data_IF_631232609136
#
_entry.id   IF_631232609136
#
_cell.length_a   1.000
_cell.length_b   1.000
_cell.length_c   1.000
_cell.angle_alpha   90.00
_cell.angle_beta   90.00
_cell.angle_gamma   90.00
#
_symmetry.space_group_name_H-M   'P 1'
#
loop_
_entity.id
_entity.type
_entity.pdbx_description
1 polymer ?
#
# COMPACT_ATOMS: atom_id res chain seq x y z
N UNK A 1 20.40 -35.78 39.27
CA UNK A 1 21.29 -34.52 38.87
C UNK A 1 21.35 -34.88 37.25
N UNK A 2 20.47 -33.77 37.14
CA UNK A 2 20.60 -33.83 35.16
C UNK A 2 21.98 -33.40 34.59
N UNK A 3 22.56 -34.47 33.53
CA UNK A 3 23.69 -33.33 32.90
C UNK A 3 23.49 -33.82 31.37
N UNK A 4 23.05 -32.92 30.58
CA UNK A 4 22.47 -32.90 28.99
C UNK A 4 24.39 -31.80 28.79
N UNK A 5 24.80 -32.73 27.73
CA UNK A 5 25.02 -32.63 26.60
C UNK A 5 26.02 -33.46 26.28
N UNK A 6 25.72 -33.94 24.63
CA UNK A 6 27.02 -33.86 23.63
C UNK A 6 26.00 -34.36 22.72
N UNK A 7 26.13 -33.70 21.70
CA UNK A 7 26.00 -33.37 20.12
C UNK A 7 26.33 -35.15 19.69
N UNK A 8 25.67 -35.04 18.04
CA UNK A 8 26.62 -34.58 16.57
C UNK A 8 25.20 -35.41 15.84
N UNK A 9 24.56 -34.18 15.81
CA UNK A 9 24.23 -34.15 14.04
C UNK A 9 24.85 -34.28 12.89
N UNK A 10 24.52 -35.54 12.00
CA UNK A 10 24.77 -35.75 10.85
C UNK A 10 24.25 -35.03 9.68
N UNK A 11 25.45 -34.84 9.33
CA UNK A 11 26.06 -34.21 7.78
C UNK A 11 24.94 -35.27 6.70
N UNK A 12 24.26 -35.00 5.95
CA UNK A 12 23.69 -35.26 4.27
C UNK A 12 24.26 -34.15 3.33
N UNK A 13 25.18 -34.69 2.75
CA UNK A 13 25.89 -33.21 1.72
C UNK A 13 25.31 -34.16 1.09
N UNK A 14 23.99 -33.49 -0.07
CA UNK A 14 23.11 -33.42 -1.36
C UNK A 14 23.96 -31.99 -2.47
N UNK A 15 24.96 -32.58 -3.33
CA UNK A 15 25.52 -31.71 -4.06
C UNK A 15 24.64 -31.97 -5.36
N UNK A 16 24.42 -31.59 -6.34
CA UNK A 16 23.77 -31.66 -7.71
C UNK A 16 22.66 -30.61 -7.70
N UNK A 17 22.38 -30.08 -9.23
CA UNK A 17 24.06 -29.90 -10.35
C UNK A 17 22.68 -28.60 -11.20
N UNK A 18 23.58 -27.19 -10.97
CA UNK A 18 23.47 -25.88 -11.79
C UNK A 18 23.03 -26.59 -13.24
N UNK A 19 21.70 -26.84 -13.82
CA UNK A 19 21.47 -26.82 -15.23
C UNK A 19 20.47 -25.33 -15.72
N UNK A 20 21.90 -24.60 -16.06
CA UNK A 20 21.21 -23.15 -16.96
C UNK A 20 20.41 -23.93 -18.35
N UNK A 21 19.52 -23.25 -18.76
CA UNK A 21 19.05 -23.15 -19.56
C UNK A 21 18.47 -21.88 -20.08
N UNK A 22 19.21 -21.12 -20.84
CA UNK A 22 19.03 -20.18 -21.52
C UNK A 22 17.61 -19.75 -22.20
N UNK A 23 16.54 -19.37 -21.79
CA UNK A 23 15.51 -19.20 -22.81
C UNK A 23 15.21 -17.83 -23.03
N UNK A 24 15.84 -17.67 -24.35
CA UNK A 24 15.75 -16.42 -24.89
C UNK A 24 13.98 -15.84 -24.86
N UNK A 25 13.93 -14.84 -24.04
CA UNK A 25 12.64 -14.25 -24.63
C UNK A 25 13.28 -12.99 -24.99
N UNK A 26 13.08 -13.20 -26.14
CA UNK A 26 12.96 -12.31 -27.51
C UNK A 26 11.77 -11.46 -27.66
N UNK A 27 10.44 -11.14 -26.47
CA UNK A 27 9.35 -10.67 -27.09
C UNK A 27 9.63 -8.95 -27.87
N UNK A 28 9.78 -9.34 -28.94
CA UNK A 28 10.19 -8.43 -29.82
C UNK A 28 8.69 -7.87 -30.72
N UNK A 29 7.83 -6.94 -29.76
CA UNK A 29 7.19 -5.97 -30.54
C UNK A 29 5.63 -5.81 -28.97
N UNK A 30 5.77 -5.76 -28.20
CA UNK A 30 5.43 -6.06 -26.84
C UNK A 30 5.34 -4.49 -25.85
N UNK A 31 5.60 -3.06 -26.44
CA UNK A 31 6.06 -2.17 -25.79
C UNK A 31 5.53 -0.88 -25.93
N UNK A 32 4.87 -0.95 -27.03
CA UNK A 32 4.02 0.14 -27.76
C UNK A 32 3.30 1.23 -26.84
N UNK A 33 2.44 0.27 -26.14
CA UNK A 33 1.32 1.52 -24.91
C UNK A 33 2.29 1.46 -23.86
N UNK A 34 3.59 0.65 -23.13
CA UNK A 34 3.88 1.04 -22.21
C UNK A 34 5.09 2.52 -22.88
N UNK A 35 5.83 2.13 -23.57
CA UNK A 35 6.60 3.14 -24.15
C UNK A 35 5.78 4.49 -24.13
N UNK A 36 4.81 4.79 -24.88
CA UNK A 36 3.22 5.92 -24.60
C UNK A 36 3.13 6.38 -23.71
N UNK A 37 2.69 5.46 -22.91
CA UNK A 37 2.14 5.73 -20.97
C UNK A 37 3.88 6.37 -20.55
N UNK A 38 4.57 5.67 -20.61
CA UNK A 38 5.76 6.12 -19.62
C UNK A 38 6.60 7.71 -20.17
N UNK A 39 6.53 7.46 -21.39
CA UNK A 39 7.01 8.85 -22.16
C UNK A 39 6.06 9.91 -21.98
N UNK A 40 4.72 9.31 -21.70
CA UNK A 40 3.81 10.65 -21.94
C UNK A 40 3.96 11.10 -19.94
N UNK A 41 3.99 10.30 -19.55
CA UNK A 41 4.49 10.52 -17.74
C UNK A 41 5.43 11.30 -18.05
N UNK A 42 6.60 11.06 -18.12
CA UNK A 42 7.81 11.44 -18.11
C UNK A 42 7.89 13.22 -18.29
N UNK A 43 6.75 13.28 -19.54
CA UNK A 43 7.42 14.80 -20.65
C UNK A 43 6.25 15.14 -19.53
N UNK A 44 5.13 14.88 -18.81
CA UNK A 44 4.00 15.74 -18.00
C UNK A 44 4.67 16.05 -16.68
N UNK A 45 5.65 15.55 -16.16
CA UNK A 45 6.03 15.64 -14.96
C UNK A 45 7.36 16.74 -14.99
N UNK A 46 7.92 16.72 -16.03
CA UNK A 46 8.87 17.86 -16.93
C UNK A 46 8.31 19.10 -16.69
N UNK A 47 6.91 19.38 -17.24
CA UNK A 47 6.46 19.97 -17.14
C UNK A 47 5.30 20.81 -15.97
N UNK A 48 5.34 19.58 -14.79
CA UNK A 48 4.45 19.47 -14.01
C UNK A 48 2.81 20.02 -14.32
N UNK A 49 2.79 19.05 -15.67
CA UNK A 49 1.48 18.70 -16.06
C UNK A 49 0.64 18.01 -15.25
N UNK A 50 -0.46 18.38 -14.00
CA UNK A 50 -1.37 18.02 -13.10
C UNK A 50 -2.36 16.86 -13.83
N UNK A 51 -2.79 17.87 -14.94
CA UNK A 51 -4.31 17.35 -15.49
C UNK A 51 -3.90 16.15 -15.91
N UNK A 52 -2.69 16.05 -16.57
CA UNK A 52 -2.24 14.51 -17.37
C UNK A 52 -1.71 13.57 -16.72
N UNK A 53 -0.83 13.90 -14.85
CA UNK A 53 -0.19 13.23 -14.37
C UNK A 53 -1.15 12.51 -13.77
N UNK A 54 -3.02 13.21 -13.18
CA UNK A 54 -3.72 12.69 -12.66
C UNK A 54 -4.67 11.82 -13.38
N UNK A 55 -4.42 11.70 -14.45
CA UNK A 55 -4.69 10.74 -15.43
C UNK A 55 -3.95 9.45 -15.83
N UNK A 56 -2.65 9.48 -15.79
CA UNK A 56 -1.81 8.37 -16.00
C UNK A 56 -0.83 7.89 -15.01
N UNK A 57 -0.98 8.27 -13.85
CA UNK A 57 -0.07 8.23 -12.80
C UNK A 57 -0.56 8.35 -11.18
N UNK A 58 0.28 7.93 -10.14
CA UNK A 58 -0.55 7.61 -8.62
C UNK A 58 0.53 8.45 -8.30
N UNK A 59 1.99 8.11 -8.57
CA UNK A 59 3.06 8.73 -8.04
C UNK A 59 3.51 10.32 -8.83
N UNK A 60 4.25 10.58 -8.17
CA UNK A 60 4.94 11.99 -8.79
C UNK A 60 6.50 11.49 -9.01
N UNK A 61 7.07 12.37 -10.42
CA UNK A 61 9.02 11.79 -10.43
C UNK A 61 9.05 13.97 -10.80
N UNK A 62 9.48 14.34 -9.68
CA UNK A 62 9.67 15.32 -9.52
C UNK A 62 10.71 16.37 -10.06
N UNK A 63 11.18 16.82 -11.22
CA UNK A 63 12.13 17.68 -11.53
C UNK A 63 13.29 18.31 -10.86
N UNK A 64 12.47 18.58 -9.71
CA UNK A 64 13.73 19.44 -8.94
C UNK A 64 14.72 18.59 -7.76
N UNK A 65 14.00 17.09 -7.85
CA UNK A 65 14.71 16.67 -6.88
C UNK A 65 15.07 15.24 -7.21
N UNK A 66 14.10 14.50 -8.30
CA UNK A 66 14.31 13.66 -9.11
C UNK A 66 15.14 13.72 -10.28
N UNK A 67 15.54 15.12 -10.97
CA UNK A 67 15.66 15.57 -12.50
C UNK A 67 14.97 15.09 -12.89
N UNK A 68 15.10 15.76 -14.89
CA UNK A 68 14.63 15.15 -15.10
C UNK A 68 14.78 13.80 -16.67
N UNK A 69 14.12 13.03 -17.03
CA UNK A 69 14.01 12.08 -17.96
C UNK A 69 14.19 12.57 -19.37
N UNK A 70 15.22 12.81 -19.97
CA UNK A 70 14.89 13.28 -21.45
C UNK A 70 14.74 12.04 -22.49
N UNK A 71 15.79 10.91 -22.05
CA UNK A 71 15.07 9.61 -22.72
C UNK A 71 15.12 8.09 -22.27
N UNK A 72 14.48 7.33 -22.47
CA UNK A 72 14.67 5.78 -21.51
C UNK A 72 14.54 5.04 -23.29
N UNK A 73 15.14 3.43 -22.59
CA UNK A 73 14.93 2.25 -23.03
C UNK A 73 14.34 1.53 -22.06
N UNK A 74 13.67 0.85 -22.65
CA UNK A 74 12.70 -0.34 -22.09
C UNK A 74 13.82 -1.49 -22.17
N UNK A 75 13.69 -2.03 -21.13
CA UNK A 75 15.08 -3.48 -21.03
C UNK A 75 14.03 -4.33 -20.90
N UNK A 76 13.23 -4.15 -19.98
CA UNK A 76 12.14 -5.79 -19.68
C UNK A 76 10.73 -5.50 -19.22
N UNK A 77 10.25 -6.37 -19.73
CA UNK A 77 8.42 -6.05 -19.40
C UNK A 77 8.38 -7.61 -18.26
N UNK A 78 7.61 -7.33 -17.56
CA UNK A 78 7.09 -8.62 -16.83
C UNK A 78 5.68 -9.14 -17.65
N UNK A 79 5.63 -10.62 -17.29
CA UNK A 79 4.14 -11.12 -17.59
C UNK A 79 3.28 -10.90 -16.46
N UNK A 80 1.97 -10.38 -17.11
CA UNK A 80 1.01 -10.26 -16.03
C UNK A 80 0.65 -10.65 -15.26
N UNK A 81 0.55 -10.50 -13.88
CA UNK A 81 0.00 -10.64 -12.68
C UNK A 81 -1.45 -10.96 -12.56
N UNK A 82 -2.53 -11.27 -12.39
CA UNK A 82 -3.41 -11.31 -12.43
C UNK A 82 -3.99 -11.50 -10.70
N UNK A 83 -5.21 -10.76 -10.06
CA UNK A 83 -5.64 -11.07 -8.74
C UNK A 83 -6.72 -10.55 -8.47
N UNK A 84 -7.55 -11.11 -7.75
CA UNK A 84 -9.29 -10.67 -7.99
C UNK A 84 -9.45 -8.94 -7.06
N UNK A 85 -9.67 -8.41 -7.08
CA UNK A 85 -10.29 -6.89 -6.59
C UNK A 85 -10.29 -6.96 -4.95
N UNK A 86 -10.03 -6.75 -3.90
CA UNK A 86 -10.77 -7.01 -2.95
C UNK A 86 -10.93 -6.02 -2.01
N UNK A 87 -11.83 -4.69 -2.93
CA UNK A 87 -12.55 -3.74 -2.27
C UNK A 87 -13.86 -3.94 -1.86
N UNK A 88 -14.37 -5.10 -1.80
CA UNK A 88 -15.62 -5.41 -1.03
C UNK A 88 -15.34 -6.28 0.44
N UNK A 89 -14.00 -6.67 0.73
CA UNK A 89 -13.64 -7.89 1.73
C UNK A 89 -13.25 -6.79 2.70
N UNK A 90 -12.52 -5.58 2.01
CA UNK A 90 -11.44 -3.92 2.84
C UNK A 90 -12.90 -3.35 3.40
N UNK A 91 -13.81 -3.27 2.34
CA UNK A 91 -15.47 -2.30 2.93
C UNK A 91 -15.97 -2.98 3.91
N UNK A 92 -16.37 -4.42 4.36
CA UNK A 92 -16.42 -4.89 5.03
C UNK A 92 -15.70 -5.18 6.54
N UNK A 93 -14.25 -5.11 6.33
CA UNK A 93 -13.30 -4.67 7.44
C UNK A 93 -13.44 -3.47 8.05
N UNK A 94 -13.38 -2.61 7.22
CA UNK A 94 -13.49 -1.38 7.80
C UNK A 94 -15.06 -1.12 8.51
N UNK A 95 -15.89 -1.31 7.53
CA UNK A 95 -17.53 -1.62 8.41
C UNK A 95 -17.37 -2.52 9.56
N UNK A 96 -17.00 -3.71 9.85
CA UNK A 96 -16.58 -4.17 11.15
C UNK A 96 -15.69 -3.67 12.29
N UNK A 97 -14.68 -2.68 11.48
CA UNK A 97 -13.37 -2.42 12.72
C UNK A 97 -13.89 -0.81 13.71
N UNK A 98 -15.29 -0.51 12.50
CA UNK A 98 -15.96 0.93 12.93
C UNK A 98 -16.80 0.48 14.19
N UNK A 99 -17.41 -0.74 13.62
CA UNK A 99 -18.24 -1.17 14.62
C UNK A 99 -17.58 -1.63 16.35
N UNK A 100 -16.77 -2.22 15.74
CA UNK A 100 -15.71 -2.81 17.32
C UNK A 100 -15.26 -1.70 18.44
N UNK A 101 -14.68 -0.24 17.27
CA UNK A 101 -14.60 1.04 17.84
C UNK A 101 -15.72 1.21 18.40
N UNK A 102 -16.86 0.97 17.90
CA UNK A 102 -18.58 2.16 18.37
C UNK A 102 -18.37 0.92 19.84
N UNK A 103 -18.37 -0.05 19.78
CA UNK A 103 -18.53 -1.42 21.02
C UNK A 103 -17.63 -0.74 21.97
N UNK A 104 -16.88 -0.58 21.88
CA UNK A 104 -15.37 -0.59 22.70
C UNK A 104 -15.43 0.63 23.24
N UNK A 105 -16.12 2.23 22.21
CA UNK A 105 -15.94 3.62 22.88
C UNK A 105 -17.69 3.41 24.26
N UNK A 106 -18.70 2.45 24.14
CA UNK A 106 -19.60 2.26 25.17
C UNK A 106 -19.02 1.74 26.35
N UNK A 107 -18.33 0.67 25.83
CA UNK A 107 -18.13 -0.14 26.93
C UNK A 107 -16.51 0.79 28.13
N UNK A 108 -16.03 1.46 27.29
CA UNK A 108 -14.90 2.55 27.63
C UNK A 108 -15.72 3.22 28.58
N UNK A 109 -16.69 4.10 27.99
CA UNK A 109 -17.44 4.91 28.53
C UNK A 109 -18.47 4.69 30.00
N UNK A 110 -18.94 3.46 30.20
CA UNK A 110 -19.66 3.05 31.13
C UNK A 110 -18.44 2.74 32.08
N UNK A 111 -17.28 2.30 32.11
CA UNK A 111 -16.43 1.82 32.92
C UNK A 111 -16.29 3.42 33.63
N UNK A 112 -15.90 4.73 32.72
CA UNK A 112 -15.52 5.70 33.26
C UNK A 112 -16.50 6.33 33.76
N UNK A 113 -17.67 6.48 33.35
CA UNK A 113 -18.55 6.77 34.18
C UNK A 113 -19.15 6.12 35.67
N UNK A 114 -18.63 4.60 35.70
CA UNK A 114 -18.80 3.90 37.38
C UNK A 114 -17.44 4.29 38.15
N UNK A 115 -16.40 4.77 37.21
CA UNK A 115 -15.01 5.10 38.03
C UNK A 115 -14.51 6.36 37.88
N UNK A 116 -15.07 7.70 37.98
CA UNK A 116 -14.86 9.08 37.17
C UNK A 116 -14.25 9.49 38.68
N UNK A 117 -14.43 9.43 39.92
CA UNK A 117 -13.62 9.85 40.74
C UNK A 117 -12.53 9.11 41.07
N UNK A 118 -12.05 8.11 40.98
CA UNK A 118 -10.77 7.02 41.15
C UNK A 118 -10.11 7.84 40.11
N UNK A 119 -10.61 8.30 38.54
CA UNK A 119 -9.93 8.03 37.51
C UNK A 119 -9.27 9.62 37.47
N UNK A 120 -10.15 10.30 37.99
CA UNK A 120 -9.88 12.07 38.33
C UNK A 120 -8.64 11.85 39.10
N UNK A 121 -8.89 11.16 40.37
CA UNK A 121 -7.03 11.02 40.94
C UNK A 121 -6.11 10.60 40.51
N UNK A 122 -6.38 9.21 39.61
CA UNK A 122 -5.21 9.00 38.58
C UNK A 122 -4.79 9.96 38.11
N UNK A 123 -5.70 10.69 37.18
CA UNK A 123 -5.39 11.78 36.48
C UNK A 123 -4.32 12.98 36.73
N UNK A 124 -5.06 13.22 38.15
CA UNK A 124 -3.79 14.13 38.42
C UNK A 124 -2.39 13.94 39.43
N UNK A 125 -2.48 12.39 39.92
CA UNK A 125 -1.49 12.13 40.10
C UNK A 125 -0.25 11.53 39.06
N UNK A 126 -0.91 11.54 37.76
CA UNK A 126 -0.05 10.96 36.98
C UNK A 126 0.12 12.55 36.14
N UNK A 127 -0.64 13.70 36.40
CA UNK A 127 -0.32 15.15 35.81
C UNK A 127 0.46 15.29 36.90
N UNK A 128 0.99 15.17 37.77
CA UNK A 128 1.62 15.46 39.41
C UNK A 128 3.22 15.08 39.15
N UNK A 129 3.38 14.29 38.35
CA UNK A 129 4.53 12.88 38.69
C UNK A 129 4.48 12.14 40.11
N UNK A 130 2.96 12.38 40.70
CA UNK A 130 3.53 11.58 42.05
C UNK A 130 2.38 10.07 42.03
N UNK A 131 3.20 9.38 42.59
CA UNK A 131 2.48 8.04 43.02
C UNK A 131 0.54 8.17 43.45
N UNK A 132 0.16 6.91 42.58
CA UNK A 132 -1.50 6.67 42.42
C UNK A 132 -1.27 5.70 44.03
N UNK A 133 -2.59 6.57 44.45
CA UNK A 133 -2.70 6.03 46.28
C UNK A 133 -3.02 4.38 45.99
N UNK A 134 -2.65 3.50 46.56
CA UNK A 134 -3.13 2.15 46.76
C UNK A 134 -4.71 1.83 46.21
N UNK A 135 -5.51 2.20 47.10
CA UNK A 135 -7.07 2.17 46.52
C UNK A 135 -7.38 2.54 45.10
N UNK A 136 -6.89 3.59 44.67
CA UNK A 136 -6.43 3.21 43.07
C UNK A 136 -6.05 2.92 42.13
N UNK A 137 -4.85 1.66 42.19
CA UNK A 137 -3.95 0.90 41.50
C UNK A 137 -4.76 0.20 40.33
N UNK A 138 -5.53 -0.39 41.33
CA UNK A 138 -6.47 -1.56 40.14
C UNK A 138 -7.18 -0.20 38.92
N UNK A 139 -7.86 0.72 39.55
CA UNK A 139 -8.44 1.78 38.36
C UNK A 139 -7.15 2.33 37.16
N UNK A 140 -5.73 2.33 37.85
CA UNK A 140 -5.03 3.34 36.92
C UNK A 140 -4.29 1.88 35.87
N UNK A 141 -4.14 0.29 36.40
CA UNK A 141 -4.04 -0.23 35.53
C UNK A 141 -4.91 -0.51 34.71
N UNK A 142 -6.62 -0.42 34.62
CA UNK A 142 -7.37 -0.83 34.22
C UNK A 142 -7.43 0.46 32.75
N UNK A 143 -7.22 1.96 33.48
CA UNK A 143 -7.61 3.14 32.76
C UNK A 143 -6.35 2.90 31.71
N UNK A 144 -4.98 2.64 32.16
CA UNK A 144 -4.19 2.53 31.36
C UNK A 144 -4.32 1.77 30.29
N UNK A 145 -5.08 0.55 30.90
CA UNK A 145 -5.23 -0.79 29.49
C UNK A 145 -6.53 0.41 28.84
N UNK A 146 -7.50 0.70 29.02
CA UNK A 146 -8.57 1.52 28.46
C UNK A 146 -8.21 2.25 27.07
N UNK A 147 -6.79 3.23 27.87
CA UNK A 147 -6.25 4.32 26.73
C UNK A 147 -5.42 3.23 25.76
N UNK A 148 -4.91 2.64 25.80
CA UNK A 148 -3.91 1.74 24.90
C UNK A 148 -4.91 1.27 24.22
N UNK A 149 -6.03 0.37 24.11
CA UNK A 149 -6.75 -0.31 23.69
C UNK A 149 -7.89 0.61 22.51
N UNK A 150 -7.78 1.98 22.95
CA UNK A 150 -8.74 2.84 22.55
C UNK A 150 -7.36 3.09 21.38
N UNK A 151 -6.39 3.20 21.26
CA UNK A 151 -5.30 3.22 20.55
C UNK A 151 -5.41 2.36 18.87
N UNK A 152 -5.08 1.41 20.08
CA UNK A 152 -5.29 0.24 19.01
C UNK A 152 -6.60 0.25 18.16
N UNK A 153 -7.84 0.40 18.63
CA UNK A 153 -8.91 0.72 18.00
C UNK A 153 -8.86 1.79 16.78
N UNK A 154 -8.58 2.84 17.03
CA UNK A 154 -8.57 4.02 16.14
C UNK A 154 -7.59 3.36 15.26
N UNK A 155 -6.13 2.97 15.45
CA UNK A 155 -5.24 2.23 14.53
C UNK A 155 -5.50 1.52 13.38
N UNK A 156 -7.04 0.49 14.15
CA UNK A 156 -7.17 -0.58 12.60
C UNK A 156 -8.68 0.37 12.08
N UNK A 157 -9.18 1.10 12.40
CA UNK A 157 -10.00 1.86 11.26
C UNK A 157 -9.14 2.61 10.24
N UNK A 158 -8.12 3.25 11.33
CA UNK A 158 -7.34 4.66 10.36
C UNK A 158 -6.61 3.08 9.18
N UNK A 159 -6.00 1.95 9.59
CA UNK A 159 -5.52 0.96 8.33
C UNK A 159 -6.79 0.50 7.34
N UNK A 160 -7.89 0.07 7.63
CA UNK A 160 -8.87 -0.50 6.93
C UNK A 160 -9.13 0.52 6.09
N UNK A 161 -9.43 1.90 7.08
CA UNK A 161 -9.48 3.09 5.54
C UNK A 161 -8.76 3.27 4.57
N UNK A 162 -7.09 3.23 5.01
CA UNK A 162 -6.17 3.34 4.21
C UNK A 162 -5.96 2.38 3.00
N UNK A 163 -6.10 0.86 3.68
CA UNK A 163 -6.50 -0.64 2.62
C UNK A 163 -6.82 -0.36 1.19
N UNK A 164 -8.72 0.16 2.10
CA UNK A 164 -9.75 0.30 1.21
C UNK A 164 -9.06 2.28 0.26
N UNK A 165 -9.33 2.60 0.54
CA UNK A 165 -8.58 3.99 0.10
C UNK A 165 -7.41 3.78 -1.21
N UNK A 166 -6.97 2.48 -0.98
CA UNK A 166 -5.31 2.33 -2.02
C UNK A 166 -5.84 1.73 -2.58
N UNK A 167 -6.53 0.27 -2.48
CA UNK A 167 -7.06 -0.56 -3.55
C UNK A 167 -8.34 0.54 -5.12
N UNK A 168 -9.30 1.20 -4.24
CA UNK A 168 -10.42 2.14 -4.75
C UNK A 168 -9.79 3.24 -5.71
N UNK A 169 -8.14 3.71 -5.03
CA UNK A 169 -7.86 4.66 -5.88
C UNK A 169 -7.24 3.80 -7.13
N UNK A 170 -6.40 2.57 -7.42
CA UNK A 170 -6.04 2.50 -8.30
C UNK A 170 -7.60 2.08 -9.24
N UNK A 171 -8.41 1.77 -8.80
CA UNK A 171 -9.69 1.03 -9.85
C UNK A 171 -10.66 3.04 -10.16
N UNK A 172 -10.07 3.94 -8.88
CA UNK A 172 -11.19 4.74 -10.05
C UNK A 172 -10.40 5.65 -10.88
N UNK A 173 -9.13 5.30 -10.66
CA UNK A 173 -8.00 6.44 -11.65
C UNK A 173 -8.08 5.51 -12.84
N UNK A 174 -7.79 4.25 -12.64
CA UNK A 174 -7.69 3.00 -13.91
C UNK A 174 -8.89 3.02 -15.05
N UNK A 175 -10.46 2.49 -14.21
CA UNK A 175 -11.27 2.85 -15.15
C UNK A 175 -12.21 3.91 -14.93
N UNK A 176 -11.51 5.31 -14.84
CA UNK A 176 -11.99 6.37 -14.95
C UNK A 176 -12.54 6.80 -16.69
N UNK A 177 -13.72 7.03 -16.56
CA UNK A 177 -14.71 7.96 -17.89
C UNK A 177 -14.80 9.29 -17.82
N UNK A 178 -15.26 10.23 -18.32
CA UNK A 178 -15.94 11.06 -17.81
C UNK A 178 -17.34 11.12 -18.37
N UNK A 179 -17.33 10.24 -19.10
CA UNK A 179 -18.46 9.68 -20.40
C UNK A 179 -19.53 8.81 -19.66
N UNK A 180 -18.68 8.37 -18.71
CA UNK A 180 -19.68 6.86 -17.93
C UNK A 180 -19.16 7.53 -16.44
N UNK A 181 -19.58 7.72 -15.42
CA UNK A 181 -18.57 7.32 -14.38
C UNK A 181 -19.40 6.34 -13.18
N UNK A 182 -18.88 5.65 -13.18
CA UNK A 182 -18.96 4.35 -12.60
C UNK A 182 -18.90 4.56 -10.70
N UNK A 183 -19.30 3.65 -10.07
CA UNK A 183 -19.04 3.62 -8.61
C UNK A 183 -17.96 2.39 -8.79
N UNK A 184 -16.68 2.56 -8.80
CA UNK A 184 -15.80 1.10 -8.41
C UNK A 184 -15.74 0.43 -7.53
N UNK A 185 -16.34 0.55 -6.38
CA UNK A 185 -16.19 0.10 -4.98
C UNK A 185 -17.73 -0.73 -5.10
N UNK A 186 -18.76 -0.71 -6.11
CA UNK A 186 -19.86 -1.42 -5.88
C UNK A 186 -19.20 -2.75 -7.14
N UNK A 187 -18.36 -2.67 -7.53
CA UNK A 187 -18.18 -3.93 -8.67
C UNK A 187 -16.96 -4.77 -8.49
N UNK A 188 -17.28 -5.89 -9.11
CA UNK A 188 -16.27 -6.83 -8.77
C UNK A 188 -15.15 -6.61 -9.42
N UNK A 189 -14.11 -7.33 -10.11
CA UNK A 189 -13.07 -7.69 -10.90
C UNK A 189 -11.82 -8.19 -11.00
N UNK A 190 -10.73 -7.68 -11.29
CA UNK A 190 -9.45 -8.32 -11.20
C UNK A 190 -8.49 -6.69 -11.54
N UNK A 191 -7.28 -7.29 -10.72
CA UNK A 191 -6.24 -6.01 -10.31
C UNK A 191 -5.30 -7.00 -11.44
N UNK A 192 -5.19 -5.91 -12.26
CA UNK A 192 -3.59 -6.34 -13.34
C UNK A 192 -2.17 -5.64 -12.77
N UNK A 193 -1.47 -6.36 -12.84
CA UNK A 193 0.05 -5.80 -12.43
C UNK A 193 1.11 -6.28 -13.31
N UNK A 194 1.92 -5.51 -13.81
CA UNK A 194 3.03 -5.52 -14.52
C UNK A 194 4.04 -4.68 -14.47
N UNK A 195 5.38 -4.95 -14.66
CA UNK A 195 6.91 -3.94 -13.86
C UNK A 195 7.45 -4.20 -15.43
N UNK A 196 7.49 -2.54 -15.82
CA UNK A 196 8.05 -2.31 -16.61
C UNK A 196 9.98 -1.54 -16.14
N UNK A 197 10.90 -2.01 -16.42
CA UNK A 197 12.28 -2.05 -16.27
C UNK A 197 12.55 -1.16 -17.44
N UNK A 198 13.41 -0.24 -17.05
CA UNK A 198 13.81 1.05 -17.81
C UNK A 198 15.44 1.38 -17.30
N UNK A 199 16.07 1.56 -18.63
CA UNK A 199 17.11 2.52 -18.40
C UNK A 199 17.19 4.20 -18.93
N UNK A 200 16.94 4.91 -18.06
CA UNK A 200 16.86 6.17 -18.66
C UNK A 200 17.69 7.36 -18.29
N UNK A 201 18.24 8.08 -19.09
CA UNK A 201 18.88 9.06 -19.10
C UNK A 201 18.41 10.11 -18.02
N UNK A 202 19.00 10.67 -17.14
CA UNK A 202 18.30 11.64 -16.32
C UNK A 202 19.48 12.68 -16.42
N UNK A 203 18.93 13.96 -16.51
CA UNK A 203 19.68 14.97 -16.39
C UNK A 203 19.16 16.13 -14.53
N UNK A 204 20.54 15.92 -13.88
CA UNK A 204 20.15 16.57 -12.51
C UNK A 204 21.35 17.32 -12.11
N UNK A 205 20.99 18.85 -11.99
CA UNK A 205 22.27 19.50 -11.23
C UNK A 205 23.19 20.13 -12.40
N UNK A 206 22.87 20.07 -13.99
CA UNK A 206 23.78 20.23 -15.19
C UNK A 206 24.57 18.82 -15.68
N UNK A 207 24.01 17.77 -15.19
CA UNK A 207 25.04 16.29 -15.16
C UNK A 207 23.95 15.18 -15.76
N UNK A 208 23.96 14.70 -16.52
CA UNK A 208 22.99 13.69 -16.91
C UNK A 208 23.98 12.43 -16.52
N UNK A 209 22.94 10.86 -16.16
CA UNK A 209 23.22 9.89 -15.65
C UNK A 209 22.62 9.03 -15.99
N UNK A 210 22.65 8.13 -16.26
CA UNK A 210 21.76 6.65 -17.00
C UNK A 210 21.18 6.02 -15.31
N UNK A 211 20.05 6.32 -15.69
CA UNK A 211 19.64 5.55 -14.16
C UNK A 211 18.32 4.17 -14.40
N UNK A 212 18.80 3.10 -13.83
CA UNK A 212 17.76 1.77 -13.81
C UNK A 212 16.62 2.01 -13.53
N UNK A 213 15.32 2.35 -14.07
CA UNK A 213 14.17 2.18 -13.17
C UNK A 213 13.51 1.24 -13.66
N UNK A 214 12.48 0.68 -12.59
CA UNK A 214 11.96 -0.30 -11.93
C UNK A 214 10.13 0.23 -12.04
N UNK A 215 9.13 0.52 -13.36
CA UNK A 215 7.89 1.03 -12.92
C UNK A 215 7.10 0.47 -12.95
N UNK A 216 6.03 0.34 -11.45
CA UNK A 216 5.19 -0.73 -11.48
C UNK A 216 3.94 -0.07 -12.21
N UNK A 217 2.90 -0.85 -13.06
CA UNK A 217 1.85 -0.75 -14.13
C UNK A 217 0.56 -1.25 -13.66
N UNK A 218 -0.53 -0.57 -13.29
CA UNK A 218 -1.64 -1.34 -13.19
C UNK A 218 -2.61 -0.86 -13.58
N UNK A 219 -3.12 -1.89 -14.15
CA UNK A 219 -4.69 -1.30 -14.74
C UNK A 219 -6.23 -2.71 -14.08
N UNK A 220 -7.19 -2.20 -13.96
CA UNK A 220 -8.89 -3.11 -13.66
C UNK A 220 -9.22 -3.34 -14.43
N UNK A 221 -9.65 -4.49 -14.25
CA UNK A 221 -11.14 -5.36 -15.28
C UNK A 221 -12.36 -5.65 -14.33
N UNK A 222 -13.33 -4.57 -14.64
CA UNK A 222 -14.44 -4.28 -13.74
C UNK A 222 -15.60 -5.25 -14.37
N UNK A 223 -16.26 -6.29 -13.83
CA UNK A 223 -17.43 -7.02 -14.43
C UNK A 223 -18.34 -5.80 -14.03
N UNK A 224 -19.15 -5.15 -15.21
CA UNK A 224 -20.66 -4.31 -15.05
C UNK A 224 -21.52 -4.96 -15.49
N UNK A 225 -22.74 -4.41 -15.13
CA UNK A 225 -23.75 -4.84 -15.58
C UNK A 225 -24.22 -5.34 -17.23
N UNK A 226 -23.49 -4.18 -17.86
CA UNK A 226 -23.63 -4.06 -19.49
C UNK A 226 -22.07 -4.56 -20.14
N UNK A 227 -21.32 -5.38 -19.34
CA UNK A 227 -20.33 -5.47 -19.84
C UNK A 227 -18.91 -5.77 -18.94
N UNK A 228 -18.10 -6.15 -19.55
CA UNK A 228 -16.70 -5.93 -18.55
C UNK A 228 -16.20 -4.99 -19.16
N UNK A 229 -15.68 -4.03 -18.31
CA UNK A 229 -14.95 -2.19 -18.21
C UNK A 229 -13.74 -2.81 -17.90
N UNK A 230 -12.86 -2.74 -19.37
CA UNK A 230 -11.38 -3.00 -18.90
C UNK A 230 -10.59 -1.16 -18.93
N UNK A 231 -9.92 -1.06 -17.64
CA UNK A 231 -9.38 0.31 -17.44
C UNK A 231 -8.16 0.63 -18.63
N UNK A 232 -7.63 1.41 -18.01
CA UNK A 232 -6.21 1.90 -18.77
C UNK A 232 -5.46 1.28 -17.57
N UNK A 233 -4.23 1.33 -18.23
CA UNK A 233 -2.60 1.31 -17.57
C UNK A 233 -2.78 2.36 -16.73
N UNK A 234 -2.00 2.36 -15.55
CA UNK A 234 -1.67 3.45 -15.08
C UNK A 234 -0.44 3.44 -13.95
N UNK A 235 0.87 4.40 -13.75
CA UNK A 235 1.69 4.16 -13.28
C UNK A 235 1.43 3.85 -11.69
N UNK A 236 1.70 3.17 -11.23
CA UNK A 236 1.54 3.24 -9.43
C UNK A 236 2.76 3.29 -8.14
N UNK A 237 3.60 2.76 -9.15
CA UNK A 237 5.07 2.76 -7.95
C UNK A 237 6.25 3.02 -9.20
N UNK A 238 7.55 3.40 -8.74
CA UNK A 238 8.42 4.29 -9.02
C UNK A 238 9.75 3.82 -8.56
N UNK A 239 10.48 2.47 -8.41
CA UNK A 239 11.80 2.73 -7.84
C UNK A 239 13.04 2.57 -8.49
N UNK A 240 14.33 2.99 -8.07
CA UNK A 240 15.12 3.20 -8.23
C UNK A 240 16.73 2.42 -7.44
#
# INVERSE_FOLDING_TARGET
MSGWNLSRAKISLFVSLVLAIGGSLTACGGGGEEQSLISSFFRASRFNDRTTLGGVSMVAFNPDTDGTVGSFDIESITEEQRRPLRMREMAAALAQAQQDQRTFAAEMKAYQDENLDAIARVIEAERADEDVRSRDQDVQEAWTKWREDSQGHSRAVADAETDLAAESSVASVSAYDPNNPIDVQSLEGELLTKEVTITAAVEQGGSEEDRTLVITLQRVELNAADGMIEGRWIITAIDS
#
